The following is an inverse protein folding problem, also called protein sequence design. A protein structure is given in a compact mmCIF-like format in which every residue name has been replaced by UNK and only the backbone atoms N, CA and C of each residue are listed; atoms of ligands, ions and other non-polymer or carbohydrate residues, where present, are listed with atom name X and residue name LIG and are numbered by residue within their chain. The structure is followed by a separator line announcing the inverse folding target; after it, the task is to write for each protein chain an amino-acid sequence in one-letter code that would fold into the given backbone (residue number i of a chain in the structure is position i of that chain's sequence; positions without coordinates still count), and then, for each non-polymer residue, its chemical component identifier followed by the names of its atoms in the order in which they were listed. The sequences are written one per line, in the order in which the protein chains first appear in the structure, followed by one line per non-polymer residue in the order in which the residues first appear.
data_IF_343916724292
#
_entry.id   IF_343916724292
#
_cell.length_a   1.000
_cell.length_b   1.000
_cell.length_c   1.000
_cell.angle_alpha   90.00
_cell.angle_beta   90.00
_cell.angle_gamma   90.00
#
_symmetry.space_group_name_H-M   'P 1'
#
loop_
_entity.id
_entity.type
_entity.pdbx_description
1 polymer ?
#
# COMPACT_ATOMS: atom_id res chain seq x y z
N UNK A 1 -11.04 3.12 -6.29
CA UNK A 1 -10.83 4.30 -6.06
C UNK A 1 -9.27 4.64 -6.68
N UNK A 2 -8.54 5.56 -6.97
CA UNK A 2 -6.96 5.35 -7.31
C UNK A 2 -6.54 6.51 -5.89
N UNK A 3 -5.38 5.96 -5.28
CA UNK A 3 -5.63 6.49 -3.87
C UNK A 3 -6.45 6.30 -3.08
N UNK A 4 -6.91 5.39 -3.26
CA UNK A 4 -8.39 5.48 -1.87
C UNK A 4 -7.75 4.48 -0.59
N UNK A 5 -7.79 5.06 0.58
CA UNK A 5 -7.84 4.78 2.04
C UNK A 5 -8.74 3.56 1.55
N UNK A 6 -8.23 2.49 2.38
CA UNK A 6 -9.23 1.12 2.48
C UNK A 6 -8.70 0.67 4.00
N UNK A 7 -9.20 0.73 5.05
CA UNK A 7 -9.00 0.17 6.34
C UNK A 7 -9.20 -1.41 6.52
N UNK A 8 -9.09 -1.79 7.19
CA UNK A 8 -9.03 -3.64 7.46
C UNK A 8 -9.12 -3.85 8.64
N UNK A 9 -10.60 -4.08 9.69
CA UNK A 9 -10.74 -4.48 11.37
C UNK A 9 -10.98 -5.77 11.31
N UNK A 10 -11.07 -6.73 12.49
CA UNK A 10 -11.11 -7.47 13.13
C UNK A 10 -12.36 -7.31 13.30
N UNK A 11 -13.34 -8.31 12.88
CA UNK A 11 -15.14 -8.75 13.16
C UNK A 11 -15.13 -10.14 14.08
N UNK A 12 -14.34 -10.49 13.64
CA UNK A 12 -15.04 -12.40 13.86
C UNK A 12 -14.87 -12.09 15.54
N UNK A 13 -15.66 -12.63 16.42
CA UNK A 13 -16.04 -13.14 18.18
C UNK A 13 -14.75 -13.30 18.74
N UNK A 14 -13.79 -14.06 17.91
CA UNK A 14 -12.27 -14.49 18.48
C UNK A 14 -11.05 -13.45 18.63
N UNK A 15 -11.59 -12.24 18.51
CA UNK A 15 -10.45 -11.02 18.45
C UNK A 15 -9.42 -11.05 17.73
N UNK A 16 -8.41 -11.24 18.81
CA UNK A 16 -7.14 -11.35 18.59
C UNK A 16 -6.69 -13.03 18.34
N UNK A 17 -7.50 -13.87 18.49
CA UNK A 17 -7.27 -15.55 18.23
C UNK A 17 -7.84 -15.55 16.66
N UNK A 18 -8.26 -14.68 16.56
CA UNK A 18 -8.66 -14.87 14.92
C UNK A 18 -7.56 -14.50 13.38
N UNK A 19 -6.68 -13.88 14.40
CA UNK A 19 -5.37 -13.58 13.69
C UNK A 19 -3.76 -13.86 14.30
N UNK A 20 -4.24 -14.64 14.90
CA UNK A 20 -3.04 -15.31 16.04
C UNK A 20 -2.51 -16.94 15.70
N UNK A 21 -2.07 -17.77 16.42
CA UNK A 21 -1.41 -18.88 16.53
C UNK A 21 -2.33 -19.66 15.78
N UNK A 22 -3.83 -19.64 16.94
CA UNK A 22 -4.90 -20.72 16.53
C UNK A 22 -5.54 -20.09 15.46
N UNK A 23 -5.12 -19.15 14.83
CA UNK A 23 -5.78 -19.09 13.24
C UNK A 23 -4.75 -20.08 12.18
N UNK A 24 -3.85 -20.18 13.13
CA UNK A 24 -2.85 -20.44 11.74
C UNK A 24 -2.47 -21.88 11.68
N UNK A 25 -3.08 -22.48 13.36
CA UNK A 25 -3.15 -23.91 13.28
C UNK A 25 -4.58 -24.24 12.35
N UNK A 26 -5.48 -23.48 12.25
CA UNK A 26 -6.90 -23.92 11.28
C UNK A 26 -6.35 -23.90 10.03
N UNK A 27 -5.55 -22.98 9.52
CA UNK A 27 -4.80 -22.85 8.14
C UNK A 27 -4.08 -24.17 7.57
N UNK A 28 -3.18 -24.56 8.41
CA UNK A 28 -2.42 -25.80 8.26
C UNK A 28 -2.75 -26.89 8.70
N UNK A 29 -4.26 -26.96 9.01
CA UNK A 29 -5.09 -27.95 9.14
C UNK A 29 -3.72 -29.04 10.28
N UNK A 30 -3.32 -28.34 11.17
CA UNK A 30 -3.00 -29.03 12.46
C UNK A 30 -3.79 -28.72 13.58
N UNK A 31 -4.85 -28.00 13.55
CA UNK A 31 -6.00 -27.89 14.83
C UNK A 31 -6.52 -29.07 15.36
N UNK A 32 -6.26 -28.73 16.21
CA UNK A 32 -7.46 -30.30 16.97
C UNK A 32 -8.44 -30.29 16.94
N UNK A 33 -9.66 -31.11 17.54
CA UNK A 33 -11.05 -31.14 17.08
C UNK A 33 -12.00 -29.96 17.35
N UNK A 34 -11.38 -30.08 18.78
CA UNK A 34 -12.04 -29.00 20.14
C UNK A 34 -11.90 -27.36 19.57
N UNK A 35 -10.53 -27.32 19.08
CA UNK A 35 -10.33 -25.73 18.14
C UNK A 35 -11.32 -25.51 17.20
N UNK A 36 -11.18 -26.76 16.49
CA UNK A 36 -12.20 -26.75 15.27
C UNK A 36 -13.76 -26.52 15.67
N UNK A 37 -14.75 -27.51 16.42
CA UNK A 37 -15.67 -26.95 16.66
C UNK A 37 -16.16 -25.86 17.44
N UNK A 38 -14.72 -25.07 18.19
CA UNK A 38 -15.35 -23.79 18.73
C UNK A 38 -14.68 -22.65 17.51
N UNK A 39 -14.47 -22.55 16.05
CA UNK A 39 -14.10 -21.42 15.36
C UNK A 39 -15.53 -21.49 14.71
N UNK A 40 -16.45 -20.34 14.90
CA UNK A 40 -17.49 -20.10 13.96
C UNK A 40 -17.15 -19.17 12.70
N UNK A 41 -17.35 -19.86 11.65
CA UNK A 41 -17.70 -19.76 10.09
C UNK A 41 -18.39 -18.67 9.98
N UNK A 42 -17.66 -17.66 9.85
CA UNK A 42 -17.88 -15.98 10.05
C UNK A 42 -17.16 -15.31 9.63
N UNK A 43 -17.09 -13.91 8.99
CA UNK A 43 -15.54 -13.47 8.21
C UNK A 43 -15.10 -12.49 9.31
N UNK A 44 -13.57 -13.01 9.46
CA UNK A 44 -12.43 -12.38 10.33
C UNK A 44 -12.27 -10.68 9.88
N UNK A 45 -12.48 -10.11 8.50
CA UNK A 45 -12.46 -9.25 8.12
C UNK A 45 -13.30 -8.69 7.93
N UNK A 46 -13.83 -7.01 7.98
CA UNK A 46 -14.21 -5.89 7.20
C UNK A 46 -13.44 -5.06 7.10
N UNK A 47 -13.81 -4.61 5.94
CA UNK A 47 -13.03 -3.86 4.78
C UNK A 47 -13.80 -2.05 4.77
N UNK A 48 -13.26 -0.58 5.21
CA UNK A 48 -14.29 0.10 4.80
C UNK A 48 -13.02 1.30 4.24
N UNK A 49 -13.77 2.21 3.65
CA UNK A 49 -13.36 3.30 2.98
C UNK A 49 -13.76 4.66 3.62
N UNK A 50 -13.10 5.67 3.50
CA UNK A 50 -13.91 6.88 4.18
C UNK A 50 -14.49 7.41 3.13
N UNK A 51 -16.11 8.17 3.21
CA UNK A 51 -16.90 8.91 2.66
C UNK A 51 -16.20 10.34 2.47
N UNK A 52 -16.20 10.97 1.67
CA UNK A 52 -16.04 12.49 0.89
C UNK A 52 -16.99 12.91 1.53
N UNK A 53 -16.72 14.30 2.73
CA UNK A 53 -17.77 14.97 3.35
C UNK A 53 -17.32 16.45 2.59
N UNK A 54 -16.06 16.80 2.04
CA UNK A 54 -16.22 18.39 1.53
C UNK A 54 -14.98 17.59 0.60
N UNK A 55 -15.00 18.64 -0.64
CA UNK A 55 -13.98 19.19 -1.89
C UNK A 55 -15.16 18.58 -2.99
N UNK A 56 -13.98 19.02 -4.10
CA UNK A 56 -12.89 19.06 -4.57
C UNK A 56 -12.60 20.41 -4.29
N UNK A 57 -11.60 21.24 -3.25
CA UNK A 57 -11.24 22.64 -2.95
C UNK A 57 -10.12 23.17 -3.61
N UNK A 58 -9.97 23.35 -4.72
CA UNK A 58 -8.63 23.50 -5.86
C UNK A 58 -8.43 25.13 -5.27
N UNK A 59 -7.08 24.98 -4.91
CA UNK A 59 -5.93 26.04 -4.63
C UNK A 59 -4.69 26.59 -5.92
N UNK A 60 -4.81 27.09 -6.49
CA UNK A 60 -3.45 27.51 -7.24
C UNK A 60 -2.42 28.11 -6.37
N UNK A 61 -0.95 27.55 -6.84
CA UNK A 61 0.04 28.02 -5.71
C UNK A 61 1.08 28.32 -6.62
N UNK A 62 1.98 29.12 -6.08
CA UNK A 62 3.37 29.51 -7.02
C UNK A 62 4.04 27.85 -7.35
N UNK A 63 4.20 26.86 -6.49
CA UNK A 63 4.96 25.74 -6.56
C UNK A 63 4.09 24.47 -7.41
N UNK A 64 3.01 24.36 -6.71
CA UNK A 64 1.78 23.74 -7.46
C UNK A 64 0.51 24.16 -6.83
N UNK A 65 -0.13 23.37 -7.65
CA UNK A 65 -2.11 23.15 -7.88
C UNK A 65 -2.02 22.27 -6.59
N UNK A 66 -3.16 22.46 -5.76
CA UNK A 66 -3.52 21.92 -4.92
C UNK A 66 -5.13 21.17 -5.04
N UNK A 67 -5.55 20.02 -5.16
CA UNK A 67 -6.87 19.74 -5.36
C UNK A 67 -6.92 18.64 -3.59
N UNK A 68 -8.05 19.59 -2.74
CA UNK A 68 -7.75 18.86 -1.53
C UNK A 68 -9.48 18.00 -1.13
N UNK A 69 -9.73 16.98 -0.72
CA UNK A 69 -11.24 16.44 -0.31
C UNK A 69 -10.60 16.42 1.37
N UNK A 70 -11.75 16.49 1.90
CA UNK A 70 -11.93 15.91 3.54
C UNK A 70 -12.91 15.33 3.57
N UNK A 71 -12.59 14.23 4.31
CA UNK A 71 -13.72 12.92 4.59
C UNK A 71 -14.71 12.88 6.03
N UNK A 72 -15.28 12.58 5.80
CA UNK A 72 -15.89 12.10 7.05
C UNK A 72 -15.21 11.53 7.96
N UNK A 73 -14.91 12.03 9.44
CA UNK A 73 -14.27 11.05 9.99
C UNK A 73 -14.70 9.85 10.37
N UNK A 74 -14.10 8.46 10.00
CA UNK A 74 -14.38 7.55 10.11
C UNK A 74 -14.52 7.02 11.90
N UNK A 75 -14.37 5.61 12.27
CA UNK A 75 -13.97 4.84 12.80
C UNK A 75 -12.43 4.73 13.35
N UNK A 76 -11.79 5.06 12.08
CA UNK A 76 -10.13 5.19 12.07
C UNK A 76 -9.39 6.32 12.18
N UNK A 77 -10.37 7.73 12.08
CA UNK A 77 -10.03 8.52 12.66
C UNK A 77 -10.37 9.83 11.40
N UNK A 78 -9.38 11.09 11.14
CA UNK A 78 -9.87 11.84 10.48
C UNK A 78 -8.74 12.10 9.56
N UNK A 79 -9.03 12.10 7.94
CA UNK A 79 -8.40 12.27 7.29
C UNK A 79 -8.77 13.57 6.15
N UNK A 80 -7.69 13.71 5.46
CA UNK A 80 -7.49 15.11 4.55
C UNK A 80 -6.71 14.02 3.29
N UNK A 81 -6.98 14.33 1.97
CA UNK A 81 -6.24 14.01 1.10
C UNK A 81 -6.20 15.08 0.25
N UNK A 82 -4.55 15.19 -0.59
CA UNK A 82 -4.72 16.20 -1.71
C UNK A 82 -3.66 16.10 -1.88
N UNK A 83 -4.14 16.39 -3.91
CA UNK A 83 -3.18 15.89 -5.07
C UNK A 83 -2.80 17.55 -5.25
N UNK A 84 -1.52 17.14 -5.57
CA UNK A 84 -0.55 18.09 -5.58
C UNK A 84 -0.04 18.05 -6.95
N UNK A 85 0.17 19.52 -8.09
CA UNK A 85 0.43 19.63 -9.43
C UNK A 85 1.62 20.27 -9.24
N UNK A 86 2.82 19.75 -9.53
CA UNK A 86 3.70 20.56 -9.52
C UNK A 86 4.44 21.32 -11.17
N UNK A 87 4.25 22.56 -10.31
CA UNK A 87 4.41 23.18 -11.78
C UNK A 87 5.82 23.17 -12.52
N UNK A 88 6.85 22.97 -11.69
CA UNK A 88 8.50 23.50 -12.12
C UNK A 88 8.97 21.77 -12.63
N UNK A 89 8.02 20.62 -12.45
CA UNK A 89 8.22 19.25 -12.72
C UNK A 89 7.64 18.72 -13.08
N UNK A 90 7.19 17.58 -13.69
CA UNK A 90 5.92 16.30 -14.18
C UNK A 90 5.92 15.52 -13.55
N UNK A 91 5.71 16.11 -12.07
CA UNK A 91 5.56 15.43 -10.80
C UNK A 91 4.01 15.10 -10.28
N UNK A 92 3.02 14.00 -9.94
CA UNK A 92 2.02 14.30 -9.38
C UNK A 92 2.15 14.15 -7.77
N UNK A 93 1.84 14.42 -6.31
CA UNK A 93 1.66 13.82 -5.35
C UNK A 93 0.56 14.07 -4.75
N UNK A 94 0.26 12.97 -4.52
CA UNK A 94 -0.75 12.12 -3.41
C UNK A 94 -0.16 12.35 -1.76
N UNK A 95 -0.86 13.26 -1.29
CA UNK A 95 -0.38 13.58 0.12
C UNK A 95 -1.98 13.08 0.87
N UNK A 96 -1.38 11.88 1.73
CA UNK A 96 -3.04 11.81 2.97
C UNK A 96 -2.34 12.03 3.88
N UNK A 97 -3.08 13.32 4.82
CA UNK A 97 -2.71 13.48 6.52
C UNK A 97 -3.84 12.67 7.28
N UNK A 98 -3.31 11.67 7.88
CA UNK A 98 -4.46 10.87 8.79
C UNK A 98 -4.34 11.01 10.34
N UNK A 99 -4.87 11.82 10.97
CA UNK A 99 -5.36 11.51 12.26
C UNK A 99 -6.10 10.00 13.13
N UNK A 100 -5.09 9.39 13.16
CA UNK A 100 -5.69 7.81 12.84
C UNK A 100 -6.09 7.90 14.80
N UNK A 101 -7.17 7.37 14.93
CA UNK A 101 -7.96 6.70 15.94
C UNK A 101 -6.94 5.78 16.43
N UNK A 102 -7.15 4.93 17.85
CA UNK A 102 -7.12 4.07 18.67
C UNK A 102 -8.03 2.88 18.12
N UNK A 103 -7.34 1.30 18.06
CA UNK A 103 -7.59 0.42 17.69
C UNK A 103 -7.18 -0.50 18.43
N UNK A 104 -8.71 -0.77 19.31
CA UNK A 104 -8.44 -2.17 20.82
C UNK A 104 -8.21 -3.85 19.98
N UNK A 105 -8.53 -3.77 18.76
CA UNK A 105 -8.11 -4.96 17.75
C UNK A 105 -7.66 -4.80 16.90
N UNK A 106 -6.51 -5.91 16.19
CA UNK A 106 -5.71 -5.71 15.24
C UNK A 106 -6.42 -5.51 14.15
N UNK A 107 -5.71 -4.43 12.87
CA UNK A 107 -6.23 -3.72 11.79
C UNK A 107 -4.79 -3.86 10.98
N UNK A 108 -5.43 -2.99 9.36
CA UNK A 108 -4.28 -2.65 8.50
C UNK A 108 -5.30 -1.43 7.98
N UNK A 109 -4.19 -0.98 7.38
CA UNK A 109 -4.53 0.16 6.30
C UNK A 109 -4.26 -0.30 4.88
N UNK A 110 -4.35 0.34 4.19
CA UNK A 110 -4.00 0.02 2.97
C UNK A 110 -4.44 1.45 1.90
N UNK A 111 -3.64 1.86 1.11
CA UNK A 111 -3.56 2.85 -0.08
C UNK A 111 -3.74 2.37 -1.93
N UNK A 112 -4.51 2.55 -2.07
CA UNK A 112 -4.75 1.49 -3.09
C UNK A 112 -4.76 2.30 -4.66
N UNK A 113 -4.17 2.05 -5.14
CA UNK A 113 -4.00 2.05 -6.41
C UNK A 113 -3.94 1.00 -7.81
N UNK A 114 -5.62 1.06 -8.40
CA UNK A 114 -6.17 0.67 -9.77
C UNK A 114 -5.28 1.27 -10.93
N UNK A 115 -4.43 0.81 -11.48
CA UNK A 115 -3.71 1.02 -12.43
C UNK A 115 -4.35 0.35 -13.98
N UNK A 116 -5.61 1.40 -14.30
CA UNK A 116 -6.03 1.12 -15.24
C UNK A 116 -5.36 0.72 -16.91
N UNK A 117 -4.61 -0.05 -17.11
CA UNK A 117 -4.07 -0.21 -18.64
C UNK A 117 -4.78 -1.68 -18.89
N UNK A 118 -4.43 -1.69 -19.89
CA UNK A 118 -4.58 -3.28 -20.57
C UNK A 118 -3.00 -4.05 -20.62
N UNK A 119 -3.34 -5.21 -20.08
CA UNK A 119 -2.04 -5.96 -19.62
C UNK A 119 -0.76 -5.05 -19.14
N UNK A 120 -0.48 -4.24 -17.82
CA UNK A 120 0.42 -3.51 -17.64
C UNK A 120 1.22 -4.71 -16.78
N UNK A 121 2.67 -3.99 -16.79
CA UNK A 121 3.90 -4.73 -16.01
C UNK A 121 4.63 -4.00 -14.79
N UNK A 122 4.66 -4.58 -13.75
CA UNK A 122 4.96 -4.04 -12.83
C UNK A 122 6.75 -4.23 -12.51
N UNK A 123 7.35 -3.70 -11.90
CA UNK A 123 8.55 -4.08 -11.51
C UNK A 123 8.70 -3.44 -10.18
N UNK A 124 9.36 -3.72 -9.14
CA UNK A 124 9.77 -3.16 -7.93
C UNK A 124 10.95 -2.89 -7.82
N UNK A 125 12.09 -1.51 -7.48
CA UNK A 125 13.05 -1.43 -7.06
C UNK A 125 13.19 -1.93 -5.74
N UNK A 126 14.58 -2.63 -5.73
CA UNK A 126 15.34 -3.20 -4.73
C UNK A 126 16.70 -3.19 -5.24
N UNK A 127 17.54 -2.93 -4.20
CA UNK A 127 18.89 -3.34 -4.48
C UNK A 127 19.62 -2.93 -5.26
N UNK A 128 19.30 -1.74 -5.63
CA UNK A 128 20.02 -0.96 -7.10
C UNK A 128 19.24 -1.36 -8.05
N UNK A 129 18.54 -2.65 -8.14
CA UNK A 129 17.87 -2.59 -9.67
C UNK A 129 16.51 -2.68 -9.20
N UNK A 130 15.98 -3.24 -10.83
CA UNK A 130 14.07 -3.63 -10.84
C UNK A 130 14.24 -5.13 -11.23
N UNK A 131 13.58 -5.57 -10.33
CA UNK A 131 13.16 -6.88 -10.58
C UNK A 131 11.32 -7.06 -10.73
N UNK A 132 10.87 -8.34 -11.61
CA UNK A 132 9.46 -8.50 -11.48
C UNK A 132 8.97 -9.00 -10.70
N UNK A 133 8.11 -8.93 -9.44
CA UNK A 133 7.60 -9.53 -8.59
C UNK A 133 6.38 -10.68 -9.21
N UNK A 134 6.44 -12.28 -8.68
CA UNK A 134 6.22 -13.17 -9.37
C UNK A 134 6.42 -13.63 -10.70
N UNK A 135 7.55 -13.30 -10.77
CA UNK A 135 7.80 -13.96 -11.89
C UNK A 135 8.92 -14.83 -11.36
N UNK A 136 9.54 -15.72 -12.24
CA UNK A 136 10.56 -16.99 -11.65
C UNK A 136 11.68 -16.99 -12.91
N UNK A 137 11.08 -16.28 -13.72
CA UNK A 137 12.54 -15.91 -14.99
C UNK A 137 13.68 -14.69 -14.69
N UNK A 138 14.68 -14.96 -15.52
CA UNK A 138 15.48 -14.28 -15.46
C UNK A 138 14.97 -12.97 -15.23
N UNK A 139 15.28 -11.34 -14.51
CA UNK A 139 15.00 -10.50 -13.70
C UNK A 139 13.53 -10.54 -13.10
N UNK A 140 13.23 -12.02 -12.40
CA UNK A 140 12.11 -11.57 -11.72
C UNK A 140 12.60 -12.30 -10.56
N UNK A 141 11.59 -12.87 -9.59
CA UNK A 141 11.81 -12.90 -8.23
C UNK A 141 12.24 -14.20 -7.96
N UNK A 142 13.31 -14.05 -6.81
CA UNK A 142 13.81 -15.83 -6.55
C UNK A 142 12.72 -16.39 -6.16
N UNK A 143 12.49 -18.05 -6.79
CA UNK A 143 11.42 -18.94 -6.37
C UNK A 143 11.90 -19.30 -4.38
N UNK A 144 10.45 -19.26 -4.46
CA UNK A 144 10.40 -19.80 -2.49
C UNK A 144 10.25 -18.75 -1.84
N UNK A 145 10.27 -17.60 -2.08
CA UNK A 145 10.62 -16.31 -1.26
C UNK A 145 8.85 -16.07 -0.99
N UNK A 146 8.90 -14.72 -0.31
CA UNK A 146 7.89 -14.21 0.35
C UNK A 146 7.35 -13.79 -0.82
N UNK A 147 5.94 -13.71 -1.87
CA UNK A 147 4.73 -12.96 -2.59
C UNK A 147 4.01 -12.22 -2.41
N UNK A 148 3.70 -12.54 -1.39
CA UNK A 148 2.23 -11.84 -0.35
C UNK A 148 2.65 -10.23 0.27
N UNK A 149 3.13 -10.17 -0.12
CA UNK A 149 4.17 -8.76 0.03
C UNK A 149 5.39 -7.89 -0.31
N UNK A 150 5.82 -6.91 -0.75
CA UNK A 150 6.72 -6.49 -0.85
C UNK A 150 7.32 -5.22 -0.04
N UNK A 151 8.71 -5.56 0.46
CA UNK A 151 9.05 -3.86 0.65
C UNK A 151 10.08 -3.23 -0.65
N UNK A 152 10.01 -2.48 -1.27
CA UNK A 152 10.49 -1.31 -2.38
C UNK A 152 11.36 -0.22 -1.50
N UNK A 153 12.72 0.56 -2.32
CA UNK A 153 13.53 1.26 -2.06
C UNK A 153 12.78 2.24 -2.39
N UNK A 154 12.56 2.39 -3.37
CA UNK A 154 12.55 4.36 -4.24
C UNK A 154 11.03 4.21 -5.08
N UNK A 155 11.06 3.04 -5.44
CA UNK A 155 10.06 3.51 -6.57
C UNK A 155 9.47 1.87 -7.33
N UNK A 156 8.18 1.63 -7.73
CA UNK A 156 7.94 0.90 -8.55
C UNK A 156 7.58 1.30 -10.19
N UNK A 157 7.71 0.79 -11.15
CA UNK A 157 7.41 1.13 -12.32
C UNK A 157 6.53 0.16 -12.92
N UNK A 158 5.67 1.11 -13.70
CA UNK A 158 4.45 0.58 -14.17
C UNK A 158 4.67 0.83 -15.60
N UNK A 159 4.89 -0.35 -16.75
CA UNK A 159 5.11 -0.25 -18.13
C UNK A 159 3.50 -0.70 -18.25
N UNK A 160 3.61 0.33 -19.54
CA UNK A 160 2.21 0.14 -20.25
C UNK A 160 2.60 -0.90 -21.58
N UNK A 161 1.20 -1.20 -22.05
CA UNK A 161 1.43 -2.06 -23.39
C UNK A 161 1.80 -1.52 -24.34
N UNK A 162 2.28 0.06 -25.05
CA UNK A 162 2.74 0.60 -25.57
C UNK A 162 4.40 0.90 -25.13
N UNK A 163 4.74 0.61 -24.08
CA UNK A 163 6.14 0.64 -23.82
C UNK A 163 5.99 1.66 -22.70
N UNK A 164 4.98 2.76 -22.77
CA UNK A 164 5.62 3.63 -21.64
C UNK A 164 5.45 3.48 -19.94
N UNK A 165 6.82 3.94 -19.25
CA UNK A 165 6.67 3.69 -17.78
C UNK A 165 6.68 5.16 -17.23
N UNK A 166 5.55 4.44 -16.01
CA UNK A 166 5.39 5.38 -15.38
C UNK A 166 6.57 4.91 -14.09
N UNK A 167 6.45 6.11 -13.33
CA UNK A 167 7.35 5.68 -11.63
C UNK A 167 6.03 6.24 -10.53
N UNK A 168 6.00 4.68 -9.79
CA UNK A 168 5.36 5.29 -8.55
C UNK A 168 5.79 5.01 -7.32
N UNK A 169 6.38 6.36 -6.44
CA UNK A 169 7.14 6.06 -5.00
C UNK A 169 6.25 6.54 -4.07
N UNK A 170 5.86 5.23 -2.79
CA UNK A 170 5.70 5.56 -1.94
C UNK A 170 6.57 5.90 -0.76
N UNK A 171 6.38 7.18 -0.46
CA UNK A 171 8.00 7.98 0.20
C UNK A 171 7.71 7.66 1.76
N UNK A 172 5.96 7.48 2.41
CA UNK A 172 6.24 7.13 3.60
C UNK A 172 6.05 5.64 4.05
N UNK A 173 5.81 4.75 3.10
CA UNK A 173 5.09 3.39 3.07
C UNK A 173 5.42 2.64 1.90
N UNK A 174 6.55 2.15 2.43
CA UNK A 174 7.00 1.46 1.27
C UNK A 174 6.74 -0.20 1.02
N UNK A 175 6.24 -0.66 2.13
CA UNK A 175 5.43 -2.26 2.09
C UNK A 175 4.10 -2.26 1.35
N UNK A 176 4.14 -3.00 0.23
CA UNK A 176 3.62 -2.96 -0.94
C UNK A 176 2.77 -4.82 -1.13
N UNK A 177 1.23 -4.50 -1.37
CA UNK A 177 1.11 -5.85 -2.24
C UNK A 177 0.23 -5.56 -3.54
N UNK A 178 0.54 -6.80 -4.19
CA UNK A 178 0.15 -7.09 -5.21
C UNK A 178 -1.21 -7.70 -6.02
N UNK A 179 -1.85 -7.80 -6.61
CA UNK A 179 -3.06 -8.02 -7.16
C UNK A 179 -4.14 -8.00 -6.27
N UNK A 180 -4.07 -7.89 -5.31
CA UNK A 180 -5.13 -8.10 -4.08
C UNK A 180 -5.11 -7.16 -2.78
N UNK A 181 -5.52 -7.31 -1.87
CA UNK A 181 -5.56 -7.31 -0.70
C UNK A 181 -5.62 -8.31 0.46
N UNK A 182 -4.44 -8.92 0.68
CA UNK A 182 -4.38 -10.35 1.04
C UNK A 182 -3.17 -10.61 2.04
N UNK A 183 -3.33 -10.43 2.67
CA UNK A 183 -1.61 -10.53 3.74
C UNK A 183 -1.57 -11.97 3.92
N UNK A 184 -2.56 -12.73 4.22
CA UNK A 184 -2.38 -14.19 4.23
C UNK A 184 -2.08 -15.21 3.33
N UNK A 185 -1.53 -14.72 1.79
CA UNK A 185 -2.08 -15.45 0.69
C UNK A 185 -0.49 -15.68 0.88
N UNK A 186 -0.50 -17.59 1.13
CA UNK A 186 1.01 -17.79 0.66
C UNK A 186 1.11 -18.37 -0.83
N UNK A 187 1.24 -17.75 -1.15
CA UNK A 187 2.21 -18.10 -3.38
C UNK A 187 3.12 -18.64 -3.40
N UNK A 188 3.51 -19.97 -3.70
CA UNK A 188 4.97 -20.27 -4.02
C UNK A 188 5.23 -20.41 -5.67
N UNK A 189 3.50 -20.29 -6.42
CA UNK A 189 3.82 -20.23 -8.08
C UNK A 189 4.22 -18.93 -8.46
N UNK A 190 4.44 -19.03 -9.90
CA UNK A 190 4.32 -17.53 -10.27
C UNK A 190 2.71 -17.14 -10.91
N UNK A 191 3.28 -16.18 -11.19
CA UNK A 191 1.42 -15.19 -11.42
C UNK A 191 1.85 -13.57 -12.39
N UNK A 192 0.68 -13.56 -12.49
CA UNK A 192 0.40 -11.99 -13.54
C UNK A 192 -0.07 -11.34 -12.68
N UNK A 193 0.47 -10.04 -12.80
CA UNK A 193 -0.26 -8.72 -12.07
C UNK A 193 -1.53 -7.94 -12.99
N UNK A 194 -2.22 -7.54 -11.91
CA UNK A 194 -3.56 -7.63 -12.75
C UNK A 194 -3.91 -5.98 -12.49
N UNK A 195 -2.78 -5.42 -12.47
CA UNK A 195 -2.74 -3.44 -12.45
C UNK A 195 -3.37 -3.30 -11.17
N UNK A 196 -3.23 -3.79 -9.88
CA UNK A 196 -3.47 -3.78 -8.68
C UNK A 196 -1.97 -3.60 -7.78
N UNK A 197 -2.16 -2.32 -7.05
CA UNK A 197 -0.70 -1.93 -6.17
C UNK A 197 -1.39 -1.56 -5.25
N UNK A 198 -1.01 -1.46 -3.66
CA UNK A 198 -1.59 -1.03 -2.63
C UNK A 198 -0.74 -0.91 -1.82
N UNK A 199 -0.27 0.20 -1.22
CA UNK A 199 1.04 0.30 -0.09
C UNK A 199 0.12 0.01 1.53
N UNK A 200 0.59 -0.48 1.81
CA UNK A 200 0.16 -1.24 3.84
C UNK A 200 1.28 0.28 4.68
N UNK A 201 0.44 1.44 5.12
CA UNK A 201 1.34 1.91 6.41
C UNK A 201 0.98 1.73 7.40
N UNK A 202 -0.53 0.70 7.61
CA UNK A 202 -0.72 -0.03 9.06
C UNK A 202 -0.94 -1.36 8.53
N UNK A 203 -0.37 -2.00 9.60
CA UNK A 203 -0.40 -3.56 9.75
C UNK A 203 -0.11 -4.19 10.92
N UNK A 204 -1.15 -4.05 11.92
CA UNK A 204 -0.93 -4.17 13.09
C UNK A 204 -1.87 -5.39 13.12
N UNK A 205 -1.13 -6.62 12.62
CA UNK A 205 -1.31 -8.27 12.48
C UNK A 205 -0.82 -9.01 13.98
N UNK A 206 0.61 -8.62 13.94
CA UNK A 206 1.09 -9.11 14.65
C UNK A 206 1.43 -9.08 16.26
N UNK A 207 1.37 -10.11 16.54
CA UNK A 207 1.60 -10.26 18.10
C UNK A 207 3.33 -10.31 18.24
N UNK A 208 3.50 -8.37 18.06
CA UNK A 208 4.90 -8.02 18.92
C UNK A 208 4.91 -7.50 20.09
N UNK A 209 6.28 -7.23 20.74
CA UNK A 209 6.60 -6.28 21.70
C UNK A 209 6.28 -4.68 22.05
N UNK A 210 5.52 -4.61 20.56
CA UNK A 210 5.30 -3.23 20.27
C UNK A 210 3.65 -2.83 20.81
N UNK A 211 3.76 -1.61 20.60
CA UNK A 211 2.36 -0.58 21.01
C UNK A 211 1.32 -1.44 20.24
N UNK A 212 0.02 -2.25 21.06
CA UNK A 212 -1.28 -2.74 20.05
C UNK A 212 -1.92 -2.12 19.27
N UNK A 213 -1.87 -0.58 18.70
CA UNK A 213 -1.88 -0.01 17.96
C UNK A 213 -1.29 1.00 17.59
N UNK A 214 -1.04 1.11 16.02
CA UNK A 214 -0.63 2.28 15.61
C UNK A 214 -1.31 3.41 15.60
N UNK A 215 -1.29 4.60 16.25
CA UNK A 215 -2.29 5.82 16.08
C UNK A 215 -1.54 7.27 16.38
N UNK A 216 -2.24 8.20 15.98
CA UNK A 216 -1.95 9.67 16.06
C UNK A 216 -1.81 10.14 14.55
N UNK A 217 -0.99 11.42 14.46
CA UNK A 217 -0.63 11.40 12.76
C UNK A 217 0.07 10.65 12.06
N UNK A 218 -0.27 10.60 10.45
CA UNK A 218 0.39 10.10 9.38
C UNK A 218 0.06 11.28 8.53
N UNK A 219 1.08 11.34 8.16
CA UNK A 219 1.48 12.20 6.69
C UNK A 219 2.10 10.87 5.59
N UNK A 220 1.15 10.72 4.83
CA UNK A 220 1.13 9.53 3.56
C UNK A 220 1.65 9.94 1.94
N UNK A 221 2.90 10.07 1.76
CA UNK A 221 3.26 10.88 0.63
C UNK A 221 3.47 9.54 -0.57
N UNK A 222 2.91 9.51 -1.79
CA UNK A 222 2.72 8.84 -3.18
C UNK A 222 2.96 10.11 -4.34
N UNK A 223 4.49 9.87 -4.79
CA UNK A 223 4.55 10.81 -6.14
C UNK A 223 4.48 9.76 -7.26
N UNK A 224 3.85 10.13 -8.40
CA UNK A 224 3.77 9.74 -9.50
C UNK A 224 4.55 11.10 -10.82
N UNK A 225 5.58 10.15 -11.55
CA UNK A 225 6.42 10.72 -12.45
C UNK A 225 5.99 10.03 -13.50
N UNK A 226 6.30 10.43 -15.12
CA UNK A 226 6.61 9.89 -16.30
C UNK A 226 8.11 9.44 -16.58
N UNK A 227 8.42 8.75 -16.55
CA UNK A 227 10.27 8.48 -17.05
C UNK A 227 10.64 8.98 -18.30
N UNK A 228 9.59 9.29 -19.16
CA UNK A 228 10.26 10.13 -20.54
C UNK A 228 10.41 11.40 -20.46
N UNK A 229 9.78 11.89 -19.05
CA UNK A 229 10.36 13.33 -19.01
C UNK A 229 11.29 13.33 -18.40
N UNK A 230 12.65 12.42 -18.36
CA UNK A 230 13.93 12.67 -18.06
C UNK A 230 14.74 11.55 -18.84
N UNK A 231 16.08 11.61 -18.99
CA UNK A 231 17.05 11.19 -19.91
C UNK A 231 17.14 9.48 -19.49
N UNK A 232 17.20 9.49 -18.04
CA UNK A 232 16.89 7.90 -17.42
C UNK A 232 15.99 7.89 -15.99
N UNK A 233 15.69 6.80 -16.21
CA UNK A 233 14.96 6.27 -14.96
C UNK A 233 15.65 6.68 -13.67
N UNK A 234 16.75 6.08 -13.18
CA UNK A 234 17.48 6.76 -11.96
C UNK A 234 17.38 8.23 -12.04
N UNK A 235 17.93 9.13 -12.95
CA UNK A 235 17.66 10.23 -13.07
C UNK A 235 16.16 10.89 -12.62
N UNK A 236 14.96 10.53 -13.12
CA UNK A 236 13.81 10.58 -12.92
C UNK A 236 13.13 10.18 -11.53
N UNK A 237 13.88 9.47 -10.29
CA UNK A 237 13.25 8.71 -9.15
C UNK A 237 14.80 9.98 -8.48
N UNK A 238 15.62 9.89 -8.72
CA UNK A 238 16.77 11.14 -7.93
C UNK A 238 15.58 12.94 -8.05
N UNK A 239 15.20 12.77 -8.96
CA UNK A 239 15.02 14.28 -9.16
C UNK A 239 13.43 14.63 -8.53
N UNK A 240 13.13 13.48 -7.84
CA UNK A 240 11.70 13.56 -7.54
C UNK A 240 11.56 12.90 -6.32
N UNK A 241 12.84 12.86 -5.39
CA UNK A 241 12.95 12.45 -3.92
C UNK A 241 12.42 13.91 -3.47
N UNK A 242 12.38 13.82 -2.06
CA UNK A 242 12.28 14.97 -1.45
C UNK A 242 13.87 15.39 -0.81
N UNK A 243 14.12 16.39 0.10
CA UNK A 243 15.53 16.81 0.11
C UNK A 243 15.66 16.08 1.00
N UNK A 244 14.53 15.78 1.97
CA UNK A 244 15.06 15.06 3.21
C UNK A 244 15.17 13.14 2.97
N UNK A 245 15.18 13.01 1.89
CA UNK A 245 15.22 11.27 1.52
C UNK A 245 16.83 11.46 1.36
N UNK A 246 17.67 12.53 1.43
CA UNK A 246 19.27 12.02 1.12
C UNK A 246 20.31 12.21 2.23
N UNK A 247 19.42 12.25 3.27
CA UNK A 247 19.88 12.37 4.44
C UNK A 247 20.22 13.31 5.49
N UNK A 248 20.20 13.35 6.63
CA UNK A 248 20.75 14.43 7.55
C UNK A 248 22.69 14.67 7.37
N UNK A 249 22.67 15.46 6.30
CA UNK A 249 24.08 16.05 6.73
C UNK A 249 24.58 16.72 7.66
#
# INVERSE_FOLDING_TARGET
GFGQLVHERVVHPWGWKAVGNEQRFMALDVANEVLRQSYPDVPVFERSSPTIKTGPVITNGPLFDEIKFSYTPAEFGAIQLSWRFYSALPLIELVIDWDKSWSDLPEAAYIAFPFADDQPTLDLETGGGFFRPGSHETGGQLPGTCSSYYTLQRAARVTRQDGAKGLWLPLDAPLVMTNELNFNRWETEPWTWNGFLASMPVNHYWHTNFPTSQRGPFRLRYRFVSQQAFASEAQAIESVLPVEALGWH
#
